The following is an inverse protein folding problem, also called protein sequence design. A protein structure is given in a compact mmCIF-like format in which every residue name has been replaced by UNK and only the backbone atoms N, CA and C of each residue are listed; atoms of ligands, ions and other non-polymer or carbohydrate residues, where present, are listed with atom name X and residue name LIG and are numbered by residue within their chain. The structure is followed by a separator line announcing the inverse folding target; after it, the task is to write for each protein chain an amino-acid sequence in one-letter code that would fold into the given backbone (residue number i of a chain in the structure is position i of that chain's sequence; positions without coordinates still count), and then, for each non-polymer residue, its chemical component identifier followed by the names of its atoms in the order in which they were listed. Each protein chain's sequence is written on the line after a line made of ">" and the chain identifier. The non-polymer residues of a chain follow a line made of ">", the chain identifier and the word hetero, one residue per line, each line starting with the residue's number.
data_IF_880987713506
#
_entry.id   IF_880987713506
#
_cell.length_a   1.000
_cell.length_b   1.000
_cell.length_c   1.000
_cell.angle_alpha   90.00
_cell.angle_beta   90.00
_cell.angle_gamma   90.00
#
_symmetry.space_group_name_H-M   'P 1'
#
loop_
_entity.id
_entity.type
_entity.pdbx_description
1 polymer ?
#
# COMPACT_ATOMS: atom_id res chain seq x y z
N UNK A 1 -34.75 -39.08 34.07
CA UNK A 1 -34.94 -37.59 34.14
C UNK A 1 -34.41 -36.61 33.46
N UNK A 2 -35.43 -36.16 32.49
CA UNK A 2 -35.63 -35.11 32.26
C UNK A 2 -34.18 -33.87 31.79
N UNK A 3 -33.85 -32.89 30.30
CA UNK A 3 -35.00 -32.52 29.59
C UNK A 3 -34.24 -32.81 28.22
N UNK A 4 -34.39 -33.36 26.94
CA UNK A 4 -34.00 -32.95 26.40
C UNK A 4 -34.97 -33.15 24.98
N UNK A 5 -35.49 -31.45 24.82
CA UNK A 5 -36.55 -31.30 23.90
C UNK A 5 -36.06 -30.03 23.71
N UNK A 6 -35.87 -29.14 22.51
CA UNK A 6 -36.24 -27.82 21.76
C UNK A 6 -35.88 -27.64 20.78
N UNK A 7 -36.30 -27.73 19.81
CA UNK A 7 -35.85 -26.63 18.46
C UNK A 7 -35.10 -27.27 17.74
N UNK A 8 -34.81 -28.28 16.83
CA UNK A 8 -33.98 -27.62 15.45
C UNK A 8 -34.88 -26.70 14.55
N UNK A 9 -34.18 -26.05 14.40
CA UNK A 9 -34.58 -24.61 13.40
C UNK A 9 -34.12 -24.91 12.09
N UNK A 10 -34.41 -25.86 11.27
CA UNK A 10 -34.04 -25.98 10.02
C UNK A 10 -33.48 -24.39 9.34
N UNK A 11 -32.55 -23.69 9.21
CA UNK A 11 -31.79 -23.07 8.61
C UNK A 11 -31.97 -23.22 7.12
N UNK A 12 -33.17 -22.98 6.89
CA UNK A 12 -33.12 -22.81 4.98
C UNK A 12 -32.32 -21.50 4.93
N UNK A 13 -31.73 -22.61 3.96
CA UNK A 13 -30.34 -21.36 3.01
C UNK A 13 -31.31 -20.11 2.39
N UNK A 14 -30.94 -19.01 3.30
CA UNK A 14 -31.25 -17.45 3.02
C UNK A 14 -30.36 -17.40 1.75
N UNK A 15 -30.40 -17.12 0.55
CA UNK A 15 -29.95 -16.56 -0.41
C UNK A 15 -29.31 -15.35 0.32
N UNK A 16 -27.67 -15.25 -0.54
CA UNK A 16 -27.28 -13.56 0.18
C UNK A 16 -28.44 -12.75 -0.60
N UNK A 17 -28.81 -11.65 1.13
CA UNK A 17 -29.65 -10.33 0.72
C UNK A 17 -29.52 -9.77 -0.77
N UNK A 18 -30.04 -10.07 -1.74
CA UNK A 18 -29.82 -8.92 -2.17
C UNK A 18 -29.05 -7.61 -1.79
N UNK A 19 -28.20 -7.22 -2.42
CA UNK A 19 -27.76 -5.36 -1.97
C UNK A 19 -28.82 -4.66 -2.35
N UNK A 20 -30.40 -4.42 -2.00
CA UNK A 20 -31.22 -3.41 -2.02
C UNK A 20 -30.58 -2.56 -1.93
N UNK A 21 -30.19 -1.39 -3.05
CA UNK A 21 -30.13 -0.06 -2.80
C UNK A 21 -30.99 1.03 -1.99
N UNK A 22 -30.13 1.71 -1.26
CA UNK A 22 -31.04 2.61 -0.50
C UNK A 22 -32.41 3.52 -1.37
N UNK A 23 -33.37 3.77 -1.12
CA UNK A 23 -34.24 4.07 -2.09
C UNK A 23 -33.72 5.21 -2.82
N UNK A 24 -34.27 5.26 -3.69
CA UNK A 24 -33.74 6.63 -4.46
C UNK A 24 -33.91 7.77 -3.56
N UNK A 25 -32.84 8.43 -2.86
CA UNK A 25 -33.22 9.41 -1.85
C UNK A 25 -31.69 10.16 -3.10
N UNK A 26 -32.17 11.41 -3.49
CA UNK A 26 -31.14 12.03 -4.23
C UNK A 26 -29.83 13.06 -3.75
N UNK A 27 -29.76 12.86 -2.29
CA UNK A 27 -28.73 13.47 -1.91
C UNK A 27 -28.68 12.46 -0.39
N UNK A 28 -27.13 11.53 -0.53
CA UNK A 28 -27.01 11.42 0.95
C UNK A 28 -25.57 11.51 1.13
N UNK A 29 -25.10 11.35 2.62
CA UNK A 29 -23.80 11.69 3.39
C UNK A 29 -23.51 10.43 4.02
N UNK A 30 -22.42 10.38 4.40
CA UNK A 30 -21.97 9.05 5.13
C UNK A 30 -21.80 9.95 6.69
N UNK A 31 -22.41 8.79 7.41
CA UNK A 31 -22.27 9.71 8.97
C UNK A 31 -21.50 8.53 9.48
N UNK A 32 -20.49 8.90 10.59
CA UNK A 32 -19.73 7.72 11.28
C UNK A 32 -20.56 8.55 12.80
N UNK A 33 -20.39 7.38 13.41
CA UNK A 33 -20.51 7.14 14.88
C UNK A 33 -19.63 6.50 15.42
N UNK A 34 -19.39 6.81 17.11
CA UNK A 34 -18.29 6.11 17.77
C UNK A 34 -18.67 6.29 19.56
N UNK A 35 -18.61 4.85 20.08
CA UNK A 35 -19.23 5.51 21.19
C UNK A 35 -19.44 4.39 21.88
N UNK A 36 -20.35 3.92 23.46
CA UNK A 36 -21.42 2.86 23.87
C UNK A 36 -22.68 3.05 22.94
N UNK A 37 -22.41 2.60 21.53
CA UNK A 37 -23.95 2.68 20.75
C UNK A 37 -24.94 1.62 20.73
N UNK A 38 -24.65 0.55 21.19
CA UNK A 38 -25.17 -0.40 21.80
C UNK A 38 -25.47 -0.87 23.18
N UNK A 39 -24.63 -0.65 23.81
CA UNK A 39 -24.78 -0.58 25.52
C UNK A 39 -25.69 0.55 25.99
N UNK A 40 -25.58 1.35 25.00
CA UNK A 40 -26.67 2.76 25.83
C UNK A 40 -27.86 2.75 24.83
N UNK A 41 -27.89 2.19 24.06
CA UNK A 41 -29.22 2.11 22.82
C UNK A 41 -29.05 3.34 21.35
N UNK A 42 -27.77 3.98 21.86
CA UNK A 42 -27.71 5.00 21.09
C UNK A 42 -27.74 5.29 20.01
N UNK A 43 -27.47 3.81 19.20
CA UNK A 43 -27.55 3.28 17.66
C UNK A 43 -29.11 3.94 17.22
N UNK A 44 -30.51 2.97 18.22
CA UNK A 44 -31.45 3.01 17.89
C UNK A 44 -31.80 4.32 17.90
N UNK A 45 -31.78 5.21 18.71
CA UNK A 45 -31.97 6.60 18.69
C UNK A 45 -31.58 7.23 17.49
N UNK A 46 -29.72 7.21 17.35
CA UNK A 46 -29.78 7.83 15.74
C UNK A 46 -30.60 7.26 14.78
N UNK A 47 -30.77 5.91 14.39
CA UNK A 47 -31.72 5.32 13.41
C UNK A 47 -33.32 6.16 13.11
N UNK A 48 -33.80 6.13 14.56
CA UNK A 48 -35.08 6.50 14.83
C UNK A 48 -35.02 8.42 14.48
N UNK A 49 -33.70 9.02 15.08
CA UNK A 49 -33.78 10.31 14.19
C UNK A 49 -33.78 10.45 12.77
N UNK A 50 -33.35 9.59 12.05
CA UNK A 50 -33.19 9.64 10.50
C UNK A 50 -34.47 9.04 10.23
N UNK A 51 -35.17 8.43 10.42
CA UNK A 51 -36.50 8.04 9.76
C UNK A 51 -37.89 8.97 10.48
N UNK A 52 -37.52 9.30 11.32
CA UNK A 52 -38.42 10.41 12.02
C UNK A 52 -38.35 12.07 11.12
N UNK A 53 -37.00 11.93 10.51
CA UNK A 53 -36.85 13.23 9.67
C UNK A 53 -37.14 12.94 8.31
N UNK A 54 -37.73 11.62 8.10
CA UNK A 54 -37.69 11.34 6.22
C UNK A 54 -36.95 10.76 5.66
N UNK A 55 -35.29 10.46 6.07
CA UNK A 55 -34.68 9.82 6.04
C UNK A 55 -34.38 8.61 5.27
N UNK A 56 -33.22 7.93 4.92
CA UNK A 56 -33.08 6.61 4.75
C UNK A 56 -31.60 6.21 5.11
N UNK A 57 -31.56 5.27 5.75
CA UNK A 57 -30.26 4.70 6.15
C UNK A 57 -29.78 3.59 5.76
N UNK A 58 -28.05 3.42 5.15
CA UNK A 58 -27.55 2.43 5.18
C UNK A 58 -26.67 1.81 6.02
N UNK A 59 -26.61 1.05 6.90
CA UNK A 59 -25.20 0.15 7.69
C UNK A 59 -24.23 -0.17 6.60
N UNK A 60 -22.96 0.39 6.55
CA UNK A 60 -22.07 0.21 5.64
C UNK A 60 -21.07 -0.83 6.66
N UNK A 61 -21.00 0.13 7.67
CA UNK A 61 -20.01 -0.74 8.21
C UNK A 61 -20.40 -0.80 9.76
N UNK A 62 -20.31 -2.13 11.08
CA UNK A 62 -20.48 -1.60 12.23
C UNK A 62 -19.70 -2.36 13.02
N UNK A 63 -18.57 -2.19 13.92
CA UNK A 63 -17.60 -3.26 14.55
C UNK A 63 -18.07 -2.84 16.03
N UNK A 64 -19.11 -4.20 16.94
CA UNK A 64 -19.07 -4.05 18.10
C UNK A 64 -18.53 -3.85 19.20
N UNK A 65 -18.21 -3.57 20.45
CA UNK A 65 -17.28 -3.40 21.42
C UNK A 65 -17.28 -5.07 21.92
N UNK A 66 -16.49 -5.95 22.38
CA UNK A 66 -16.15 -7.16 22.58
C UNK A 66 -16.74 -7.15 23.96
N UNK A 67 -16.69 -5.79 24.42
CA UNK A 67 -17.37 -5.94 26.13
C UNK A 67 -18.01 -4.60 26.72
N UNK A 68 -18.80 -4.08 27.46
CA UNK A 68 -19.60 -3.35 27.90
C UNK A 68 -18.73 -1.29 28.09
N UNK A 69 -17.32 -2.06 28.42
CA UNK A 69 -16.57 -0.76 28.37
C UNK A 69 -15.75 -0.39 26.82
N UNK A 70 -16.47 -1.33 26.19
CA UNK A 70 -15.73 -1.14 24.47
C UNK A 70 -16.55 -0.16 23.77
N UNK A 71 -15.86 0.96 23.14
CA UNK A 71 -16.18 1.31 22.40
C UNK A 71 -16.64 0.73 20.94
N UNK A 72 -17.93 0.92 20.11
CA UNK A 72 -18.73 0.94 19.47
C UNK A 72 -18.50 1.80 18.15
N UNK A 73 -18.64 1.45 16.91
CA UNK A 73 -18.25 1.98 15.57
C UNK A 73 -19.57 1.50 14.63
N UNK A 74 -20.30 2.66 13.92
CA UNK A 74 -20.87 2.54 13.18
C UNK A 74 -20.73 3.51 12.08
N UNK A 75 -21.04 3.18 10.84
CA UNK A 75 -20.92 3.81 9.42
C UNK A 75 -22.16 4.09 9.09
N UNK A 76 -22.93 4.71 8.91
CA UNK A 76 -23.97 5.11 8.38
C UNK A 76 -24.09 5.62 6.33
N UNK A 77 -24.44 4.77 5.44
CA UNK A 77 -24.78 6.23 4.90
C UNK A 77 -26.37 6.87 4.91
N UNK A 78 -26.80 7.96 5.45
CA UNK A 78 -27.83 8.43 5.50
C UNK A 78 -28.42 9.55 4.11
N UNK A 79 -29.36 9.03 3.65
CA UNK A 79 -30.09 9.74 2.44
C UNK A 79 -31.05 10.76 2.85
N UNK A 80 -31.87 11.57 1.83
CA UNK A 80 -32.81 12.48 1.97
C UNK A 80 -33.37 12.84 0.26
N UNK A 81 -34.64 13.45 0.09
CA UNK A 81 -35.07 13.72 -1.11
C UNK A 81 -34.20 15.18 -1.14
N UNK A 82 -34.09 15.93 -0.49
CA UNK A 82 -33.71 17.39 -0.15
C UNK A 82 -32.55 17.80 0.37
N UNK A 83 -31.85 18.37 0.37
CA UNK A 83 -30.37 18.64 1.48
C UNK A 83 -30.89 19.81 2.53
N UNK A 84 -32.03 20.35 2.81
CA UNK A 84 -32.48 20.64 3.81
C UNK A 84 -32.76 19.64 4.88
N UNK A 85 -34.07 18.51 4.41
CA UNK A 85 -34.30 17.36 5.02
C UNK A 85 -32.68 16.78 5.64
N UNK A 86 -31.43 16.79 4.60
CA UNK A 86 -30.35 15.98 5.21
C UNK A 86 -29.71 17.08 6.26
N UNK A 87 -29.46 18.12 5.95
CA UNK A 87 -29.19 18.90 7.06
C UNK A 87 -29.99 18.82 8.23
N UNK A 88 -31.05 18.77 8.45
CA UNK A 88 -31.55 18.56 9.28
C UNK A 88 -31.67 17.80 10.43
N UNK A 89 -31.01 16.59 9.63
CA UNK A 89 -30.92 15.21 9.89
C UNK A 89 -29.69 15.45 10.78
N UNK A 90 -29.12 15.97 10.13
CA UNK A 90 -27.52 15.72 10.13
C UNK A 90 -27.23 17.05 11.91
N UNK A 91 -27.90 17.91 11.71
CA UNK A 91 -28.13 18.56 12.56
C UNK A 91 -28.80 18.31 14.16
N UNK A 92 -29.67 17.19 14.01
CA UNK A 92 -30.37 16.39 14.87
C UNK A 92 -29.28 15.66 15.20
N UNK A 93 -28.41 14.26 14.97
CA UNK A 93 -27.48 14.01 15.08
C UNK A 93 -26.35 14.55 16.07
N UNK A 94 -26.10 15.60 15.52
CA UNK A 94 -25.00 16.25 15.99
C UNK A 94 -25.46 17.01 17.21
N UNK A 95 -26.87 16.85 17.70
CA UNK A 95 -27.24 17.35 19.02
C UNK A 95 -26.95 16.03 19.56
N UNK A 96 -27.54 15.08 19.15
CA UNK A 96 -27.73 13.55 20.24
C UNK A 96 -25.93 13.26 20.77
N UNK A 97 -25.11 13.80 19.73
CA UNK A 97 -23.63 13.21 20.04
C UNK A 97 -23.33 14.23 21.11
N UNK A 98 -23.96 16.22 20.65
CA UNK A 98 -23.46 16.82 21.75
C UNK A 98 -24.23 16.43 23.36
N UNK A 99 -25.16 15.92 23.06
CA UNK A 99 -25.67 15.95 24.50
C UNK A 99 -25.78 14.26 25.37
N UNK A 100 -24.43 13.53 24.68
CA UNK A 100 -23.89 12.54 25.12
C UNK A 100 -22.51 12.89 24.96
N UNK A 101 -21.96 13.66 24.36
CA UNK A 101 -20.11 14.16 24.14
C UNK A 101 -20.25 15.22 25.73
N UNK A 102 -19.54 14.27 26.76
CA UNK A 102 -19.34 15.48 27.82
C UNK A 102 -18.27 15.98 27.68
N UNK A 103 -18.56 17.30 28.86
CA UNK A 103 -17.61 18.50 28.88
C UNK A 103 -16.28 18.37 29.06
N UNK A 104 -15.58 18.76 28.47
CA UNK A 104 -13.74 19.00 28.17
C UNK A 104 -12.90 19.05 29.36
N UNK A 105 -13.65 19.60 30.79
CA UNK A 105 -12.93 19.83 31.87
C UNK A 105 -13.58 19.12 32.73
N UNK A 106 -13.92 17.79 32.97
CA UNK A 106 -14.11 16.99 34.31
C UNK A 106 -14.05 15.38 33.59
N UNK A 107 -13.01 14.70 33.24
CA UNK A 107 -12.48 13.05 33.29
C UNK A 107 -13.64 12.91 33.07
N UNK A 108 -15.00 13.03 32.06
CA UNK A 108 -15.66 11.99 32.16
C UNK A 108 -15.20 11.40 30.32
N UNK A 109 -15.74 10.03 30.22
CA UNK A 109 -15.46 9.12 29.34
C UNK A 109 -16.55 9.86 28.49
N UNK A 110 -15.97 9.63 27.02
CA UNK A 110 -16.82 9.83 25.63
C UNK A 110 -18.02 9.46 25.65
N UNK A 111 -19.15 9.20 25.63
CA UNK A 111 -20.03 8.29 25.58
C UNK A 111 -20.75 8.40 23.91
N UNK A 112 -20.37 9.44 22.94
CA UNK A 112 -20.88 9.32 22.16
C UNK A 112 -19.72 10.42 20.91
N UNK A 113 -19.41 9.86 20.22
CA UNK A 113 -18.88 10.94 19.43
C UNK A 113 -19.07 10.88 17.46
N UNK A 114 -19.59 11.71 17.04
CA UNK A 114 -20.01 11.90 15.52
C UNK A 114 -18.59 12.47 14.48
N UNK A 115 -18.61 11.81 13.45
CA UNK A 115 -17.84 12.55 12.27
C UNK A 115 -18.41 12.85 11.37
N UNK A 116 -18.88 13.67 10.54
CA UNK A 116 -19.74 13.79 8.97
C UNK A 116 -18.89 13.85 8.02
N UNK A 117 -18.82 12.87 7.06
CA UNK A 117 -18.21 13.20 5.92
C UNK A 117 -18.70 14.01 5.23
N UNK A 118 -17.99 14.47 3.76
CA UNK A 118 -18.79 15.80 2.90
C UNK A 118 -20.10 14.59 1.98
N UNK A 119 -20.97 16.18 2.18
CA UNK A 119 -22.30 15.66 1.88
C UNK A 119 -21.87 14.65 -0.23
N UNK A 120 -21.97 13.43 -0.57
CA UNK A 120 -21.98 13.55 -2.05
C UNK A 120 -23.32 14.06 -2.31
N UNK A 121 -23.14 14.82 -3.03
CA UNK A 121 -23.92 15.39 -4.40
C UNK A 121 -23.55 14.69 -5.56
N UNK A 122 -24.68 13.89 -6.25
CA UNK A 122 -24.53 12.99 -7.46
C UNK A 122 -24.60 14.21 -8.25
N UNK A 123 -23.33 14.99 -8.26
CA UNK A 123 -23.66 15.91 -9.51
C UNK A 123 -21.71 15.46 -10.16
N UNK A 124 -22.30 15.10 -12.01
CA UNK A 124 -21.38 14.58 -12.46
C UNK A 124 -20.71 15.96 -12.90
N UNK A 125 -19.57 16.47 -12.43
CA UNK A 125 -18.54 17.28 -12.06
C UNK A 125 -17.84 17.36 -11.58
N UNK A 126 -16.67 16.31 -11.47
CA UNK A 126 -15.49 16.22 -10.40
C UNK A 126 -14.63 17.69 -11.25
N UNK A 127 -14.82 18.86 -11.72
CA UNK A 127 -13.77 19.74 -11.87
C UNK A 127 -12.92 19.75 -10.92
N UNK A 128 -11.98 19.20 -10.30
CA UNK A 128 -10.44 19.63 -10.02
C UNK A 128 -9.46 20.48 -10.61
N UNK A 129 -10.12 21.40 -10.82
CA UNK A 129 -9.10 22.82 -11.57
C UNK A 129 -8.29 23.26 -10.70
N UNK A 130 -6.86 22.70 -10.15
CA UNK A 130 -5.98 22.86 -9.60
C UNK A 130 -5.19 22.81 -10.74
N UNK A 131 -4.23 23.88 -11.36
CA UNK A 131 -3.48 23.74 -12.80
C UNK A 131 -2.10 22.64 -12.67
N UNK A 132 -1.80 22.21 -11.83
CA UNK A 132 -0.48 21.48 -11.55
C UNK A 132 -0.86 20.09 -11.94
N UNK A 133 0.51 19.46 -12.47
CA UNK A 133 0.64 18.23 -12.86
C UNK A 133 -0.07 16.98 -11.95
N UNK A 134 -0.42 15.99 -12.41
CA UNK A 134 -1.07 15.18 -11.24
C UNK A 134 -0.61 13.71 -11.05
N UNK A 135 0.01 12.78 -10.41
CA UNK A 135 0.45 11.65 -10.20
C UNK A 135 -0.60 11.12 -9.29
N UNK A 136 -0.65 9.81 -9.84
CA UNK A 136 -1.50 8.72 -9.17
C UNK A 136 -0.27 7.56 -8.66
N UNK A 137 -0.36 7.36 -7.59
CA UNK A 137 0.13 6.28 -6.84
C UNK A 137 -1.53 5.29 -6.13
N UNK A 138 -1.24 4.20 -7.04
CA UNK A 138 -1.70 2.97 -6.67
C UNK A 138 -0.64 2.01 -5.51
N UNK A 139 -2.07 1.67 -4.74
CA UNK A 139 -1.40 1.13 -3.34
C UNK A 139 -1.15 2.24 -1.74
N UNK A 140 -1.87 1.85 -1.06
CA UNK A 140 -1.88 2.78 0.60
C UNK A 140 -0.73 1.94 1.55
N UNK A 141 0.37 0.98 0.71
CA UNK A 141 1.23 0.21 1.79
C UNK A 141 2.23 1.16 2.81
N UNK A 142 3.09 0.38 3.24
CA UNK A 142 4.00 1.34 3.69
C UNK A 142 5.00 2.14 3.75
N UNK A 143 5.28 1.84 1.99
CA UNK A 143 6.32 3.03 1.14
C UNK A 143 5.39 4.05 0.76
N UNK A 144 4.38 4.20 0.43
CA UNK A 144 3.34 4.68 -0.35
C UNK A 144 3.70 6.37 0.63
N UNK A 145 3.27 6.47 1.68
CA UNK A 145 3.63 7.84 2.18
C UNK A 145 4.42 8.46 2.23
N UNK A 146 5.95 8.19 2.15
CA UNK A 146 7.15 8.71 2.06
C UNK A 146 6.54 9.46 0.94
N UNK A 147 6.30 8.20 -0.35
CA UNK A 147 6.65 8.78 -1.59
C UNK A 147 5.20 10.17 -1.87
N UNK A 148 4.40 9.66 -1.64
CA UNK A 148 3.22 10.99 -1.41
C UNK A 148 4.06 12.58 -1.16
N UNK A 149 4.36 12.37 0.58
CA UNK A 149 5.12 13.37 0.89
C UNK A 149 5.83 13.81 0.20
N UNK A 150 7.00 13.32 -0.40
CA UNK A 150 7.69 13.48 -1.31
C UNK A 150 7.19 14.54 -2.63
N UNK A 151 6.61 13.89 -3.31
CA UNK A 151 6.34 14.34 -4.53
C UNK A 151 5.25 15.55 -4.51
N UNK A 152 4.37 15.30 -3.15
CA UNK A 152 3.38 16.28 -2.99
C UNK A 152 4.61 17.80 -2.28
N UNK A 153 5.80 17.71 -1.96
CA UNK A 153 6.07 18.91 -1.38
C UNK A 153 7.15 19.31 -2.64
N UNK A 154 7.39 18.76 -3.48
CA UNK A 154 8.53 19.73 -4.65
C UNK A 154 7.51 20.32 -5.15
N UNK A 155 7.84 22.03 -5.44
CA UNK A 155 7.06 22.82 -6.35
C UNK A 155 7.93 22.48 -7.61
N UNK A 156 6.83 22.21 -8.85
CA UNK A 156 6.94 21.80 -10.19
C UNK A 156 8.45 21.51 -10.56
N UNK A 157 8.64 20.10 -10.51
CA UNK A 157 9.76 19.68 -11.42
C UNK A 157 9.50 20.25 -13.28
N UNK A 158 8.64 20.10 -13.64
CA UNK A 158 8.61 20.64 -15.25
C UNK A 158 9.16 22.22 -15.51
N UNK A 159 9.18 22.99 -14.68
CA UNK A 159 9.87 24.18 -14.47
C UNK A 159 11.26 24.25 -14.48
N UNK A 160 12.54 23.53 -15.37
CA UNK A 160 13.75 23.76 -15.26
C UNK A 160 14.07 25.23 -16.64
N UNK A 161 13.94 26.21 -16.09
CA UNK A 161 14.33 27.41 -17.06
C UNK A 161 12.98 28.31 -16.99
N UNK A 162 12.16 28.24 -16.29
CA UNK A 162 11.10 29.55 -16.72
C UNK A 162 11.20 30.03 -15.23
N UNK A 163 11.48 31.21 -15.14
CA UNK A 163 11.58 32.54 -13.86
C UNK A 163 10.24 33.10 -14.04
N UNK A 164 8.97 32.12 -13.28
CA UNK A 164 7.52 32.76 -12.79
C UNK A 164 6.99 32.13 -11.44
N UNK A 165 6.31 33.21 -10.74
CA UNK A 165 6.39 33.22 -9.05
C UNK A 165 5.26 31.86 -9.13
N UNK A 166 4.67 31.74 -10.45
CA UNK A 166 3.11 30.58 -10.26
C UNK A 166 3.75 28.37 -10.23
N UNK A 167 4.62 28.50 -9.53
CA UNK A 167 4.83 27.11 -9.66
C UNK A 167 4.19 26.45 -9.57
N UNK A 168 3.21 25.75 -9.82
CA UNK A 168 1.68 24.53 -9.69
C UNK A 168 2.80 23.29 -9.41
N UNK A 169 1.80 23.11 -8.00
CA UNK A 169 2.22 22.43 -6.88
C UNK A 169 1.98 20.50 -7.63
N UNK A 170 2.75 19.73 -7.62
CA UNK A 170 2.05 18.64 -7.98
C UNK A 170 1.22 18.08 -7.17
N UNK A 171 0.41 17.52 -7.49
CA UNK A 171 -0.90 17.23 -6.88
C UNK A 171 -1.30 15.89 -6.81
N UNK A 172 -1.44 14.98 -5.42
CA UNK A 172 -0.88 13.36 -5.81
C UNK A 172 -2.22 12.78 -5.22
N UNK A 173 -2.83 11.87 -6.03
CA UNK A 173 -4.33 11.12 -5.98
C UNK A 173 -3.22 9.54 -5.00
N UNK A 174 -3.66 9.15 -4.25
CA UNK A 174 -3.30 7.99 -3.48
C UNK A 174 -4.87 7.12 -3.62
N UNK A 175 -4.45 6.09 -4.33
CA UNK A 175 -5.60 4.96 -4.25
C UNK A 175 -5.14 3.80 -3.57
N UNK A 176 -6.41 2.73 -3.09
CA UNK A 176 -5.85 1.68 -2.41
C UNK A 176 -7.47 1.08 -2.29
N UNK A 177 -7.28 -0.16 -2.72
CA UNK A 177 -8.71 -1.17 -2.47
C UNK A 177 -9.74 -0.73 -0.97
N UNK A 178 -9.03 -0.23 -0.13
CA UNK A 178 -9.93 0.26 1.21
C UNK A 178 -9.68 2.13 1.25
N UNK A 179 -10.58 2.70 1.02
CA UNK A 179 -10.71 3.94 0.96
C UNK A 179 -10.06 4.51 2.10
N UNK A 180 -10.09 4.00 3.63
CA UNK A 180 -9.37 4.43 4.89
C UNK A 180 -7.73 4.59 4.46
N UNK A 181 -6.99 3.34 4.19
CA UNK A 181 -5.57 3.19 3.84
C UNK A 181 -5.36 4.08 2.98
N UNK A 182 -6.05 4.68 2.35
CA UNK A 182 -5.64 5.73 1.20
C UNK A 182 -5.94 7.09 1.99
N UNK A 183 -6.48 7.56 2.76
CA UNK A 183 -6.93 8.38 3.73
C UNK A 183 -5.79 8.80 4.54
N UNK A 184 -5.50 7.39 5.55
CA UNK A 184 -4.54 7.50 6.27
C UNK A 184 -3.11 8.02 5.74
N UNK A 185 -3.03 7.33 4.54
CA UNK A 185 -1.69 7.41 3.86
C UNK A 185 -1.09 8.76 3.70
N UNK A 186 -2.41 9.53 3.23
CA UNK A 186 -2.84 10.90 2.94
C UNK A 186 -2.72 12.17 3.63
N UNK A 187 -2.92 11.78 5.49
CA UNK A 187 -3.53 12.69 6.24
C UNK A 187 -2.28 12.99 6.45
N UNK A 188 -2.83 14.62 6.92
CA UNK A 188 -1.73 15.92 6.81
C UNK A 188 -0.63 16.12 5.82
N UNK A 189 -0.95 15.82 4.80
CA UNK A 189 -0.06 15.85 3.36
C UNK A 189 -0.39 17.04 2.52
N UNK A 190 -0.31 17.73 2.48
CA UNK A 190 -0.83 19.21 1.66
C UNK A 190 -1.21 18.67 -0.06
N UNK A 191 -1.81 19.23 -1.34
CA UNK A 191 -1.82 18.70 -2.40
C UNK A 191 -2.00 17.08 -2.70
N UNK A 192 -2.67 16.36 -1.68
CA UNK A 192 -2.81 15.25 -2.05
C UNK A 192 -4.26 14.76 -1.41
N UNK A 193 -4.64 13.76 -2.43
CA UNK A 193 -6.21 12.84 -2.53
C UNK A 193 -6.40 11.69 -2.51
N UNK A 194 -7.32 11.38 -1.30
CA UNK A 194 -7.57 9.42 -1.32
C UNK A 194 -8.68 9.35 -2.32
N UNK A 195 -8.25 7.94 -2.64
CA UNK A 195 -9.64 7.46 -3.46
C UNK A 195 -9.78 6.13 -3.00
N UNK A 196 -10.73 5.69 -3.82
CA UNK A 196 -11.21 3.93 -3.60
C UNK A 196 -10.96 3.73 -4.92
N UNK A 197 -9.68 2.05 -5.22
CA UNK A 197 -9.68 1.79 -6.56
C UNK A 197 -9.80 0.16 -6.35
N UNK A 198 -10.55 -0.56 -7.13
CA UNK A 198 -9.84 -1.90 -7.41
C UNK A 198 -9.08 -1.85 -8.33
N UNK A 199 -7.87 -2.28 -8.70
CA UNK A 199 -7.01 -2.37 -9.96
C UNK A 199 -7.65 -3.06 -11.01
N UNK A 200 -8.43 -4.21 -10.50
CA UNK A 200 -8.87 -5.28 -11.61
C UNK A 200 -10.40 -4.39 -11.88
N UNK A 201 -10.87 -3.84 -11.62
CA UNK A 201 -12.37 -2.79 -12.51
C UNK A 201 -10.90 -2.25 -13.12
N UNK A 202 -10.99 -2.70 -14.19
CA UNK A 202 -10.12 -1.70 -15.67
C UNK A 202 -11.17 -0.72 -16.48
N UNK A 203 -12.10 -0.60 -16.15
CA UNK A 203 -13.12 1.22 -16.09
C UNK A 203 -12.86 1.79 -15.37
N UNK A 204 -12.39 1.46 -14.33
CA UNK A 204 -12.48 2.27 -12.82
C UNK A 204 -11.28 2.96 -13.03
N UNK A 205 -10.23 2.27 -13.02
CA UNK A 205 -8.85 2.14 -13.51
C UNK A 205 -8.17 3.24 -14.44
N UNK A 206 -8.91 2.73 -15.66
CA UNK A 206 -8.91 3.54 -16.92
C UNK A 206 -9.02 5.13 -16.72
N UNK A 207 -10.02 5.05 -16.10
CA UNK A 207 -10.76 6.85 -15.65
C UNK A 207 -9.90 7.26 -14.94
N UNK A 208 -9.16 6.70 -13.99
CA UNK A 208 -8.67 7.40 -12.91
C UNK A 208 -6.68 7.51 -13.83
N UNK A 209 -6.38 7.21 -14.32
CA UNK A 209 -5.34 6.89 -15.27
C UNK A 209 -4.96 8.08 -16.25
N UNK A 210 -6.31 8.50 -16.88
CA UNK A 210 -6.43 9.23 -17.81
C UNK A 210 -6.74 10.71 -17.30
N UNK A 211 -7.04 11.21 -15.97
CA UNK A 211 -6.82 12.07 -15.46
C UNK A 211 -5.41 13.11 -14.61
N UNK A 212 -3.95 11.71 -15.16
CA UNK A 212 -2.97 11.91 -14.62
C UNK A 212 -1.93 11.91 -15.24
N UNK A 213 -0.62 12.13 -15.32
CA UNK A 213 0.63 12.53 -16.27
C UNK A 213 1.59 10.60 -16.28
N UNK A 214 1.92 10.66 -14.63
CA UNK A 214 2.24 9.29 -14.21
C UNK A 214 1.39 8.42 -13.26
N UNK A 215 1.69 7.50 -13.55
CA UNK A 215 1.25 6.46 -12.66
C UNK A 215 2.31 5.71 -11.67
N UNK A 216 2.56 5.69 -10.66
CA UNK A 216 3.38 4.84 -9.63
C UNK A 216 2.62 3.75 -8.79
N UNK A 217 2.87 2.58 -9.03
CA UNK A 217 2.67 0.92 -8.59
C UNK A 217 3.47 0.71 -7.99
N UNK A 218 2.78 1.07 -6.45
CA UNK A 218 3.24 0.49 -5.47
C UNK A 218 2.46 -1.19 -4.96
N UNK A 219 1.58 -1.75 -5.62
CA UNK A 219 0.70 -2.48 -5.57
C UNK A 219 2.04 -3.91 -5.71
N UNK A 220 2.07 -5.20 -5.13
CA UNK A 220 2.22 -6.57 -5.68
C UNK A 220 2.56 -6.70 -6.99
N UNK A 221 3.59 -7.21 -7.73
CA UNK A 221 4.46 -7.36 -8.77
C UNK A 221 3.54 -7.96 -10.16
N UNK A 222 2.22 -8.68 -9.41
CA UNK A 222 1.09 -9.22 -10.53
C UNK A 222 0.46 -8.50 -10.85
N UNK A 223 0.25 -7.33 -10.40
CA UNK A 223 -1.19 -6.26 -11.09
C UNK A 223 -0.41 -5.00 -12.44
N UNK A 224 1.25 -5.23 -12.34
CA UNK A 224 1.84 -4.24 -12.78
C UNK A 224 1.86 -4.80 -14.70
N UNK A 225 1.37 -5.55 -14.69
CA UNK A 225 1.49 -5.59 -16.45
C UNK A 225 0.50 -5.30 -17.16
N UNK A 226 -0.67 -5.80 -15.85
CA UNK A 226 -1.99 -4.70 -16.07
C UNK A 226 -2.12 -3.45 -16.67
N UNK A 227 -1.63 -2.79 -14.95
CA UNK A 227 -1.68 -1.63 -15.41
C UNK A 227 -0.72 -0.93 -16.45
N UNK A 228 0.42 -1.24 -16.67
CA UNK A 228 1.35 -0.65 -17.79
C UNK A 228 0.19 -1.22 -18.94
N UNK A 229 -0.66 -1.76 -19.34
CA UNK A 229 -1.14 -2.38 -20.14
C UNK A 229 -1.98 -0.76 -20.42
N UNK A 230 -3.33 -0.27 -19.21
CA UNK A 230 -3.88 0.42 -19.37
C UNK A 230 -2.89 2.04 -19.28
N UNK A 231 -2.02 1.91 -18.95
CA UNK A 231 -1.18 3.26 -19.14
C UNK A 231 -0.58 3.35 -20.47
N UNK A 232 -0.29 2.44 -21.33
CA UNK A 232 -0.08 2.34 -22.78
C UNK A 232 -1.00 3.13 -23.30
N UNK A 233 -1.98 2.16 -23.14
CA UNK A 233 -3.79 2.55 -24.18
C UNK A 233 -3.65 3.97 -24.22
N UNK A 234 -3.68 4.70 -22.71
CA UNK A 234 -4.02 6.08 -22.49
C UNK A 234 -2.62 6.80 -22.24
N UNK A 235 -1.54 6.58 -22.96
CA UNK A 235 -0.10 7.34 -23.63
C UNK A 235 0.51 7.58 -22.31
N UNK A 236 0.30 7.36 -20.72
CA UNK A 236 0.47 7.83 -19.75
C UNK A 236 1.88 7.26 -18.99
N UNK A 237 2.49 7.70 -18.23
CA UNK A 237 4.01 6.95 -17.59
C UNK A 237 3.64 6.13 -16.62
N UNK A 238 4.34 5.33 -16.34
CA UNK A 238 4.45 4.44 -15.28
C UNK A 238 6.06 4.51 -14.47
N UNK A 239 5.68 4.28 -13.00
CA UNK A 239 7.30 4.05 -12.57
C UNK A 239 6.69 2.86 -11.34
N UNK A 240 7.64 1.66 -11.15
CA UNK A 240 7.32 1.09 -9.92
C UNK A 240 8.59 0.58 -9.38
N UNK A 241 8.60 0.34 -8.14
CA UNK A 241 9.78 -0.41 -7.03
C UNK A 241 10.13 -1.88 -7.56
N UNK A 242 8.95 -2.30 -8.15
CA UNK A 242 9.25 -3.75 -8.32
C UNK A 242 10.52 -4.17 -9.84
N UNK A 243 10.71 -5.53 -9.51
CA UNK A 243 11.95 -6.54 -10.26
C UNK A 243 11.06 -6.63 -12.33
N UNK A 244 11.62 -6.42 -13.09
CA UNK A 244 10.99 -6.81 -14.33
C UNK A 244 11.22 -7.89 -14.25
N UNK A 245 9.71 -8.55 -14.85
CA UNK A 245 9.33 -9.80 -15.10
C UNK A 245 9.08 -10.31 -16.83
N UNK A 246 8.86 -11.53 -17.12
CA UNK A 246 8.80 -11.64 -18.59
C UNK A 246 7.38 -10.80 -18.69
N UNK A 247 6.12 -10.92 -18.48
CA UNK A 247 5.44 -10.19 -18.55
C UNK A 247 5.45 -8.63 -19.08
N UNK A 248 5.95 -8.20 -17.67
CA UNK A 248 6.58 -6.86 -18.23
C UNK A 248 7.42 -6.48 -19.31
N UNK A 249 8.27 -7.42 -19.73
CA UNK A 249 9.38 -7.49 -20.40
C UNK A 249 9.28 -7.49 -22.17
N UNK A 250 7.76 -8.47 -22.32
CA UNK A 250 6.89 -7.74 -23.73
C UNK A 250 6.39 -7.27 -23.52
N UNK A 251 5.86 -5.86 -22.77
CA UNK A 251 5.10 -4.43 -22.81
C UNK A 251 6.25 -3.96 -23.43
N UNK A 252 8.00 -3.98 -23.35
CA UNK A 252 8.69 -3.25 -23.99
C UNK A 252 8.50 -2.14 -25.50
N UNK A 253 8.20 -3.75 -26.67
CA UNK A 253 7.92 -3.05 -27.85
C UNK A 253 6.69 -1.99 -27.93
N UNK A 254 5.84 -2.31 -27.36
CA UNK A 254 4.75 -1.68 -27.06
C UNK A 254 4.34 0.06 -26.63
N UNK A 255 5.34 -0.34 -25.32
CA UNK A 255 5.60 1.42 -24.46
C UNK A 255 6.34 2.60 -25.25
N UNK A 256 7.40 2.09 -26.28
CA UNK A 256 8.21 2.56 -27.22
C UNK A 256 7.09 2.97 -28.38
N UNK A 257 6.31 2.38 -29.03
CA UNK A 257 5.60 2.22 -29.82
C UNK A 257 4.28 3.68 -29.33
N UNK A 258 4.43 3.71 -28.50
CA UNK A 258 3.26 4.64 -27.37
C UNK A 258 4.14 5.87 -26.90
N UNK A 259 5.15 5.80 -26.90
CA UNK A 259 5.81 7.24 -26.50
C UNK A 259 5.81 7.15 -24.98
N UNK A 260 6.02 5.80 -24.51
CA UNK A 260 5.58 5.71 -22.99
C UNK A 260 6.75 5.39 -22.23
N UNK A 261 7.22 6.08 -21.62
CA UNK A 261 8.37 5.43 -20.41
C UNK A 261 7.49 4.81 -19.70
N UNK A 262 8.26 3.43 -19.08
CA UNK A 262 7.90 2.76 -18.22
C UNK A 262 9.08 2.56 -17.49
N UNK A 263 9.22 2.86 -15.92
CA UNK A 263 10.64 2.88 -15.08
C UNK A 263 10.45 2.06 -13.87
N UNK A 264 11.07 0.70 -14.00
CA UNK A 264 10.97 -0.13 -12.90
C UNK A 264 11.74 -0.34 -12.36
N UNK A 265 12.10 -1.04 -11.07
CA UNK A 265 13.33 -1.69 -10.73
C UNK A 265 13.97 0.07 -9.86
N UNK A 266 13.02 1.03 -9.25
CA UNK A 266 12.85 1.86 -8.54
C UNK A 266 12.91 1.92 -6.90
N UNK A 267 13.63 1.25 -6.49
CA UNK A 267 13.28 0.96 -5.44
C UNK A 267 14.51 0.75 -4.43
N UNK A 268 14.78 0.26 -3.26
CA UNK A 268 16.12 -0.08 -2.67
C UNK A 268 16.75 -1.23 -3.72
N UNK A 269 16.45 -2.35 -3.27
CA UNK A 269 16.69 -3.42 -4.13
C UNK A 269 15.60 -3.96 -4.27
N UNK A 270 15.09 -4.22 -5.62
CA UNK A 270 15.97 -3.32 -7.10
C UNK A 270 15.88 -1.90 -6.59
N UNK A 271 17.01 -1.42 -7.31
CA UNK A 271 17.06 0.02 -7.30
C UNK A 271 18.44 0.79 -6.75
N UNK A 272 18.33 1.41 -5.53
CA UNK A 272 19.60 2.09 -5.19
C UNK A 272 21.16 1.35 -5.53
N UNK A 273 20.50 -0.27 -4.88
CA UNK A 273 21.70 -0.71 -5.35
C UNK A 273 22.34 -1.26 -6.93
N UNK A 274 21.08 -1.24 -7.73
CA UNK A 274 21.51 -1.26 -9.40
C UNK A 274 22.40 0.45 -9.44
N UNK A 275 22.34 1.91 -9.19
CA UNK A 275 22.68 3.22 -9.37
C UNK A 275 23.89 2.66 -8.63
N UNK A 276 23.99 2.27 -7.63
CA UNK A 276 25.69 2.55 -6.66
C UNK A 276 26.24 1.49 -7.59
N UNK A 277 25.90 0.48 -7.91
CA UNK A 277 26.71 -0.95 -8.84
C UNK A 277 27.58 -0.16 -10.13
N UNK A 278 26.18 0.51 -10.36
CA UNK A 278 26.58 0.91 -12.23
C UNK A 278 27.54 2.38 -11.90
N UNK A 279 27.52 3.49 -10.81
CA UNK A 279 28.49 3.85 -10.77
C UNK A 279 29.87 3.61 -10.49
N UNK A 280 30.12 2.78 -9.71
CA UNK A 280 31.15 2.10 -8.91
C UNK A 280 32.07 1.43 -10.53
N UNK A 281 31.16 0.75 -11.25
CA UNK A 281 31.65 -0.11 -12.21
C UNK A 281 32.57 0.79 -13.61
N UNK A 282 31.57 2.05 -13.72
CA UNK A 282 31.55 2.80 -14.73
C UNK A 282 32.80 3.72 -14.52
N UNK A 283 33.24 3.82 -13.01
CA UNK A 283 34.29 5.04 -12.41
C UNK A 283 35.79 3.49 -12.42
N UNK A 284 35.41 2.47 -12.39
CA UNK A 284 36.43 1.91 -12.52
C UNK A 284 36.82 1.70 -14.03
N UNK A 285 35.94 1.59 -15.03
CA UNK A 285 35.95 1.81 -16.01
C UNK A 285 36.81 2.38 -16.87
N UNK A 286 36.02 3.97 -16.64
CA UNK A 286 36.48 5.23 -17.28
C UNK A 286 38.11 5.44 -17.05
N UNK A 287 38.70 4.73 -15.47
CA UNK A 287 39.93 4.49 -15.31
C UNK A 287 41.08 3.49 -16.22
N UNK A 288 40.23 3.09 -17.07
CA UNK A 288 40.41 1.83 -17.47
C UNK A 288 40.90 0.63 -16.54
N UNK A 289 40.39 0.49 -15.25
CA UNK A 289 40.59 -0.42 -14.48
C UNK A 289 39.11 -1.76 -14.85
N UNK A 290 39.27 -3.00 -14.45
CA UNK A 290 38.71 -4.13 -14.71
C UNK A 290 37.87 -4.53 -13.16
N UNK A 291 37.02 -4.97 -13.25
CA UNK A 291 35.71 -5.44 -11.88
C UNK A 291 36.42 -7.00 -12.48
N UNK A 292 37.01 -7.16 -11.00
CA UNK A 292 37.59 -8.43 -10.56
C UNK A 292 36.38 -9.64 -10.31
N UNK A 293 35.75 -8.93 -9.30
CA UNK A 293 34.62 -9.17 -7.88
C UNK A 293 33.84 -8.50 -8.14
N UNK A 294 32.26 -8.45 -8.14
CA UNK A 294 31.33 -8.07 -7.78
C UNK A 294 30.64 -9.22 -6.59
N UNK A 295 30.45 -8.14 -5.55
CA UNK A 295 29.69 -8.72 -4.43
C UNK A 295 28.58 -7.47 -3.70
N UNK A 296 27.08 -7.84 -3.66
CA UNK A 296 26.21 -6.91 -3.37
C UNK A 296 25.66 -7.70 -2.00
N UNK A 297 25.24 -6.91 -1.48
CA UNK A 297 24.59 -7.63 0.03
C UNK A 297 23.69 -6.31 0.59
N UNK A 298 22.20 -7.02 0.63
CA UNK A 298 21.38 -5.93 1.49
C UNK A 298 20.25 -6.81 1.65
N UNK A 299 20.16 -6.12 2.95
CA UNK A 299 19.04 -6.36 4.08
C UNK A 299 17.95 -5.88 4.56
N UNK A 300 17.00 -5.48 4.77
CA UNK A 300 15.54 -5.06 5.50
C UNK A 300 15.76 -5.92 6.99
N UNK A 301 16.78 -5.21 8.42
CA UNK A 301 16.46 -5.68 9.97
C UNK A 301 16.32 -5.02 11.03
N UNK A 302 15.75 -5.44 11.65
CA UNK A 302 15.90 -4.54 12.77
C UNK A 302 16.89 -4.07 13.38
N UNK A 303 16.86 -2.81 13.43
CA UNK A 303 18.44 -2.19 14.70
C UNK A 303 18.28 -3.76 15.75
N UNK A 304 19.64 -3.60 16.30
CA UNK A 304 19.98 -4.46 17.33
C UNK A 304 19.33 -4.26 18.63
N UNK A 305 18.64 -3.67 19.01
CA UNK A 305 18.16 -4.00 20.16
C UNK A 305 17.02 -4.12 20.10
N UNK A 306 16.26 -4.44 18.45
CA UNK A 306 15.29 -4.93 18.25
C UNK A 306 14.91 -6.16 17.82
N UNK A 307 16.14 -7.10 17.71
CA UNK A 307 16.27 -7.81 17.18
C UNK A 307 16.40 -8.87 18.31
N UNK A 308 15.36 -8.80 19.07
CA UNK A 308 15.18 -9.40 20.49
C UNK A 308 14.26 -10.34 20.59
N UNK A 309 14.05 -11.47 19.55
CA UNK A 309 13.20 -12.83 18.82
C UNK A 309 13.79 -13.48 18.50
N UNK A 310 13.24 -14.48 18.91
CA UNK A 310 13.74 -15.77 17.88
C UNK A 310 14.09 -15.89 16.71
N UNK A 311 13.67 -15.29 15.99
CA UNK A 311 13.91 -14.93 14.29
C UNK A 311 14.84 -13.97 14.09
N UNK A 312 15.13 -12.97 15.35
CA UNK A 312 16.21 -12.00 15.29
C UNK A 312 15.56 -11.25 14.06
N UNK A 313 14.18 -11.03 13.54
CA UNK A 313 13.67 -10.54 12.53
C UNK A 313 12.14 -10.20 12.74
N UNK A 314 12.05 -9.11 11.71
CA UNK A 314 10.55 -8.18 12.18
C UNK A 314 9.90 -8.15 10.54
N UNK A 315 8.91 -8.42 9.97
CA UNK A 315 8.26 -8.36 8.70
C UNK A 315 7.75 -6.77 8.94
N UNK A 316 8.93 -6.07 7.79
CA UNK A 316 8.71 -5.23 7.22
C UNK A 316 7.31 -4.66 6.49
N UNK A 317 7.10 -5.75 5.51
CA UNK A 317 6.64 -5.99 4.67
C UNK A 317 5.83 -7.79 4.45
N UNK A 318 5.45 -7.74 3.34
CA UNK A 318 4.38 -9.19 3.22
C UNK A 318 5.19 -10.43 3.93
N UNK A 319 4.48 -10.84 5.05
CA UNK A 319 5.21 -12.05 5.61
C UNK A 319 5.34 -13.66 4.72
N UNK A 320 4.37 -13.74 3.97
CA UNK A 320 4.15 -14.69 2.86
C UNK A 320 5.43 -14.37 2.15
N UNK A 321 5.92 -13.40 1.22
CA UNK A 321 6.40 -12.96 0.30
C UNK A 321 8.12 -13.68 1.02
N UNK A 322 7.71 -13.24 2.43
CA UNK A 322 9.50 -13.11 3.25
C UNK A 322 9.64 -14.30 3.17
N UNK A 323 8.73 -15.35 3.65
CA UNK A 323 9.03 -16.80 3.92
C UNK A 323 9.18 -17.56 2.26
N UNK A 324 8.52 -17.01 1.40
CA UNK A 324 8.92 -17.89 0.36
C UNK A 324 10.04 -17.13 -0.88
N UNK A 325 10.42 -16.07 -0.42
CA UNK A 325 11.86 -15.39 -0.62
C UNK A 325 13.12 -16.71 -0.41
N UNK A 326 12.90 -17.27 1.04
CA UNK A 326 14.36 -18.42 1.40
C UNK A 326 13.60 -19.51 1.24
N UNK A 327 12.74 -19.78 0.02
CA UNK A 327 12.96 -21.22 -0.59
C UNK A 327 13.38 -21.32 -2.38
N UNK A 328 13.65 -19.68 -2.42
CA UNK A 328 13.97 -19.01 -3.73
C UNK A 328 15.08 -19.66 -4.04
N UNK A 329 15.47 -21.07 -5.46
CA UNK A 329 16.57 -21.29 -5.78
C UNK A 329 17.37 -20.06 -6.08
N UNK A 330 18.93 -19.96 -6.17
CA UNK A 330 19.74 -19.18 -6.47
C UNK A 330 21.25 -20.02 -7.37
N UNK A 331 21.55 -18.83 -8.20
CA UNK A 331 23.09 -19.09 -8.89
C UNK A 331 23.73 -17.53 -9.34
N UNK A 332 24.49 -18.38 -9.16
CA UNK A 332 25.91 -17.17 -8.98
C UNK A 332 27.15 -17.48 -9.21
N UNK A 333 28.42 -16.93 -9.79
CA UNK A 333 29.30 -17.13 -10.22
C UNK A 333 30.49 -16.76 -8.30
N UNK A 334 31.35 -17.64 -8.60
CA UNK A 334 31.99 -17.47 -7.56
C UNK A 334 33.83 -18.06 -7.64
N UNK A 335 34.91 -17.36 -7.94
CA UNK A 335 36.02 -17.40 -8.15
C UNK A 335 36.41 -18.42 -9.60
N UNK A 336 35.30 -17.77 -10.83
CA UNK A 336 35.17 -18.39 -11.86
C UNK A 336 33.97 -19.44 -12.33
N UNK A 337 33.54 -20.13 -10.80
CA UNK A 337 32.80 -21.20 -11.37
C UNK A 337 31.14 -21.20 -10.94
N UNK A 338 30.41 -21.47 -11.53
CA UNK A 338 29.11 -21.40 -11.56
C UNK A 338 28.36 -22.57 -10.29
N UNK A 339 27.78 -21.76 -9.31
CA UNK A 339 27.29 -22.24 -8.04
C UNK A 339 25.72 -22.29 -8.49
N UNK A 340 25.57 -23.30 -8.20
CA UNK A 340 23.90 -23.62 -8.19
C UNK A 340 23.35 -23.98 -6.44
N UNK A 341 22.37 -22.88 -6.07
CA UNK A 341 21.57 -23.35 -4.81
C UNK A 341 20.61 -23.54 -4.81
N UNK A 342 19.88 -25.22 -4.39
CA UNK A 342 18.27 -25.62 -4.51
C UNK A 342 17.87 -24.77 -3.33
N UNK A 343 16.71 -24.15 -4.03
CA UNK A 343 15.38 -23.37 -3.41
C UNK A 343 15.27 -24.11 -1.45
N UNK A 344 15.24 -25.33 -1.77
CA UNK A 344 15.33 -26.24 -0.07
C UNK A 344 16.34 -26.22 0.38
N UNK A 345 17.49 -25.82 -0.08
CA UNK A 345 19.27 -25.49 0.55
C UNK A 345 19.61 -24.44 0.92
N UNK A 346 18.63 -23.63 0.62
CA UNK A 346 18.95 -21.78 -0.04
C UNK A 346 18.98 -21.66 1.42
N UNK A 347 18.54 -22.16 2.97
CA UNK A 347 19.78 -21.71 4.44
C UNK A 347 20.71 -22.31 4.77
N UNK A 348 20.78 -23.48 4.11
CA UNK A 348 22.06 -24.27 4.83
C UNK A 348 23.56 -23.66 4.11
N UNK A 349 22.97 -22.95 2.58
CA UNK A 349 24.16 -22.28 2.36
C UNK A 349 24.22 -21.08 2.77
N UNK A 350 24.05 -20.60 3.76
CA UNK A 350 23.96 -19.13 4.81
C UNK A 350 25.34 -19.17 5.13
N UNK A 351 25.88 -18.27 4.91
CA UNK A 351 27.49 -17.73 4.93
C UNK A 351 27.49 -17.02 6.48
N UNK A 352 28.48 -16.75 7.32
CA UNK A 352 28.37 -16.17 8.11
C UNK A 352 29.44 -14.72 7.57
N UNK A 353 28.99 -13.60 8.11
CA UNK A 353 29.47 -12.54 7.40
C UNK A 353 30.21 -11.45 8.76
N UNK A 354 31.90 -11.13 8.73
CA UNK A 354 31.32 -10.42 9.55
C UNK A 354 32.07 -9.41 9.19
N UNK A 355 32.16 -7.72 9.16
CA UNK A 355 32.23 -6.40 8.69
C UNK A 355 32.96 -5.93 9.57
N UNK A 356 34.48 -5.74 9.15
CA UNK A 356 35.57 -5.39 10.10
C UNK A 356 35.38 -4.00 10.61
N UNK A 357 34.88 -3.18 9.76
CA UNK A 357 34.27 -1.58 9.86
C UNK A 357 32.97 -1.63 10.92
N UNK A 358 32.20 -2.66 10.78
CA UNK A 358 30.90 -2.62 11.75
C UNK A 358 30.80 -4.52 12.68
N UNK A 359 31.96 -4.34 13.77
CA UNK A 359 32.24 -5.19 14.37
C UNK A 359 30.84 -5.76 15.40
N UNK A 360 30.17 -4.98 15.06
CA UNK A 360 28.34 -5.43 16.69
C UNK A 360 27.97 -6.22 15.40
N UNK A 361 28.17 -6.49 14.48
CA UNK A 361 26.93 -7.13 13.75
C UNK A 361 27.31 -8.59 13.34
N UNK A 362 26.54 -9.09 14.40
CA UNK A 362 26.95 -10.76 13.48
C UNK A 362 26.17 -10.98 12.48
N UNK A 363 26.30 -11.55 11.34
CA UNK A 363 25.69 -11.16 10.47
C UNK A 363 26.44 -12.69 9.37
N UNK A 364 25.14 -13.06 8.50
CA UNK A 364 25.00 -14.09 7.85
C UNK A 364 24.52 -13.57 6.57
N UNK A 365 24.95 -14.22 5.55
CA UNK A 365 24.42 -13.85 4.25
C UNK A 365 23.94 -15.17 3.74
N UNK A 366 23.11 -14.58 2.46
CA UNK A 366 21.71 -16.04 1.76
C UNK A 366 22.13 -15.62 -0.21
N UNK A 367 22.77 -16.48 -0.88
CA UNK A 367 22.22 -16.37 -1.98
C UNK A 367 21.04 -15.46 -2.30
N UNK A 368 21.10 -14.70 -3.39
CA UNK A 368 19.50 -14.12 -4.08
C UNK A 368 19.41 -14.14 -5.49
N UNK A 369 18.34 -15.45 -5.85
CA UNK A 369 17.64 -15.69 -6.96
C UNK A 369 19.49 -15.54 -7.80
N UNK A 370 19.21 -15.55 -9.39
CA UNK A 370 19.93 -15.68 -10.24
C UNK A 370 21.03 -14.04 -10.25
N UNK A 371 22.16 -13.95 -9.60
CA UNK A 371 22.88 -13.40 -9.64
C UNK A 371 23.48 -12.69 -11.24
N UNK A 372 23.72 -14.12 -12.01
CA UNK A 372 24.92 -13.83 -13.50
C UNK A 372 24.01 -12.80 -13.93
N UNK A 373 22.61 -12.63 -14.58
CA UNK A 373 22.17 -11.52 -15.29
C UNK A 373 23.06 -10.21 -14.88
N UNK A 374 22.98 -10.07 -13.68
CA UNK A 374 23.82 -9.18 -13.54
C UNK A 374 25.25 -8.26 -14.10
N UNK A 375 25.78 -9.76 -14.44
CA UNK A 375 26.82 -9.89 -14.97
C UNK A 375 26.66 -9.18 -16.52
N UNK A 376 26.14 -9.39 -17.25
CA UNK A 376 25.22 -9.18 -18.10
C UNK A 376 25.00 -7.38 -18.60
N UNK A 377 24.11 -7.46 -17.86
CA UNK A 377 23.48 -6.16 -17.47
C UNK A 377 24.45 -4.99 -17.28
N UNK A 378 25.05 -5.23 -16.04
CA UNK A 378 26.29 -4.39 -15.51
C UNK A 378 27.58 -4.26 -16.83
N UNK A 379 27.96 -5.15 -17.53
CA UNK A 379 28.68 -5.13 -18.67
C UNK A 379 29.69 -6.24 -18.12
N UNK A 380 30.26 -7.04 -17.01
CA UNK A 380 30.79 -7.48 -16.57
C UNK A 380 31.20 -8.79 -16.39
N UNK A 381 30.24 -9.30 -16.84
CA UNK A 381 30.05 -10.59 -17.59
C UNK A 381 31.39 -11.63 -17.67
N UNK A 382 32.29 -11.03 -18.61
CA UNK A 382 33.47 -10.95 -19.51
C UNK A 382 34.31 -10.83 -18.59
N UNK A 383 35.15 -10.10 -17.20
CA UNK A 383 35.87 -9.92 -16.75
C UNK A 383 35.81 -10.14 -15.37
N UNK A 384 34.98 -10.65 -14.98
CA UNK A 384 34.22 -10.52 -13.30
C UNK A 384 34.38 -12.00 -12.88
N UNK A 385 35.49 -12.78 -12.16
CA UNK A 385 35.47 -14.55 -11.58
C UNK A 385 34.70 -14.61 -10.89
N UNK A 386 34.02 -13.34 -10.25
CA UNK A 386 32.84 -13.49 -9.01
C UNK A 386 31.72 -12.46 -9.35
N UNK A 387 30.26 -12.62 -9.50
CA UNK A 387 29.03 -12.02 -9.56
C UNK A 387 28.25 -12.71 -8.49
N UNK A 388 27.95 -12.19 -7.37
CA UNK A 388 27.27 -12.87 -6.60
C UNK A 388 26.47 -11.75 -6.01
N UNK A 389 25.15 -11.69 -5.97
CA UNK A 389 24.28 -10.94 -4.88
C UNK A 389 23.58 -11.76 -3.70
N UNK A 390 23.49 -11.22 -2.39
CA UNK A 390 22.76 -11.82 -1.14
C UNK A 390 21.92 -11.31 -0.06
N UNK A 391 21.10 -11.59 0.09
CA UNK A 391 20.40 -11.23 1.16
C UNK A 391 20.94 -11.42 2.83
N UNK A 392 21.18 -10.32 3.32
CA UNK A 392 22.04 -10.43 4.83
C UNK A 392 20.49 -10.45 5.85
N UNK A 393 21.14 -11.31 6.55
CA UNK A 393 19.82 -11.55 8.06
C UNK A 393 21.03 -11.96 9.40
N UNK A 394 20.57 -11.25 10.46
CA UNK A 394 21.18 -12.00 11.73
C UNK A 394 21.66 -13.40 11.55
N UNK A 395 22.61 -13.40 12.05
CA UNK A 395 23.13 -15.04 12.25
C UNK A 395 22.24 -15.72 13.91
N UNK A 396 21.95 -16.69 13.00
CA UNK A 396 21.05 -17.31 14.12
C UNK A 396 20.45 -19.07 13.42
N UNK A 397 20.54 -19.96 13.93
CA UNK A 397 19.86 -21.11 13.00
C UNK A 397 18.42 -21.29 12.96
N UNK A 398 18.02 -20.24 13.70
CA UNK A 398 16.49 -20.76 13.83
C UNK A 398 15.12 -20.48 12.88
N UNK A 399 16.01 -19.72 11.78
CA UNK A 399 14.99 -19.97 10.91
C UNK A 399 14.42 -20.98 10.07
N UNK A 400 15.58 -21.78 9.74
CA UNK A 400 15.86 -22.86 9.61
C UNK A 400 14.90 -24.34 10.12
N UNK A 401 15.16 -24.39 11.38
CA UNK A 401 14.31 -25.13 12.11
C UNK A 401 13.28 -24.54 12.26
N UNK A 402 12.39 -23.24 12.56
CA UNK A 402 10.97 -23.25 12.54
C UNK A 402 10.65 -22.52 10.92
N UNK A 403 10.90 -23.00 10.11
CA UNK A 403 10.02 -23.17 8.59
C UNK A 403 9.87 -24.69 7.87
N UNK A 404 11.19 -25.50 8.28
CA UNK A 404 10.62 -26.42 7.89
C UNK A 404 10.01 -27.18 9.66
N UNK A 405 9.70 -26.69 10.12
CA UNK A 405 8.12 -27.86 10.34
C UNK A 405 7.18 -27.03 9.76
#
# INVERSE_FOLDING_TARGET
>A
MLLSKLYSISCRDLAPAKTNPLPDKKYSTLVSLSGHLFDKFLINEALDIIETAGGSFHLVRCEVGQSTDDMSYSELEVGADDTATLDKIIDSLTSLANEHGGDHDAGQEIELALKIGKVNEYETDVTIDKGGPKILILGAGRVCRPAAEFLASYPDICTYGVDDHDADQIHVIVASLYQKDAEETVDGIENTTATQLDVADIGSLSDLVSQVEVVISLLPASFHAAIAGVCIELKKHMVTASYVDESMSNLSQAAKDAGVTILCEMGLDPGIDHLMSMKMIDEAHARKGKIKAFTSYCGGLPSPAAANNPLAYKFSWNPAGALRSGKNPAVYKFLGETIHVDGHNLYESAKRLRLRELPAFALEHLPNRNSLIYGDLYGISKEASTIYRATLRYEGKQLHTFLLQ
#
